data_IF_171505496785
#
_entry.id   IF_171505496785
#
_cell.length_a   1.000
_cell.length_b   1.000
_cell.length_c   1.000
_cell.angle_alpha   90.00
_cell.angle_beta   90.00
_cell.angle_gamma   90.00
#
_symmetry.space_group_name_H-M   'P 1'
#
loop_
_entity.id
_entity.type
_entity.pdbx_description
1 polymer ?
#
# COMPACT_ATOMS: atom_id res chain seq x y z
N UNK A 1 13.75 13.11 47.40
CA UNK A 1 13.01 11.80 46.10
C UNK A 1 12.03 12.37 45.33
N UNK A 2 13.09 12.53 44.14
CA UNK A 2 12.39 12.97 43.13
C UNK A 2 13.07 13.07 41.68
N UNK A 3 13.96 11.89 41.19
CA UNK A 3 13.88 11.95 39.67
C UNK A 3 13.90 10.56 39.18
N UNK A 4 13.10 9.57 39.31
CA UNK A 4 12.86 8.58 39.01
C UNK A 4 11.63 8.12 37.81
N UNK A 5 11.10 9.14 38.03
CA UNK A 5 9.31 9.40 37.25
C UNK A 5 9.84 9.78 35.84
N UNK A 6 10.77 10.63 35.66
CA UNK A 6 11.39 11.60 34.10
C UNK A 6 12.11 10.07 33.05
N UNK A 7 12.58 9.39 33.78
CA UNK A 7 13.78 8.92 33.13
C UNK A 7 12.92 7.45 32.46
N UNK A 8 11.76 6.92 33.53
CA UNK A 8 10.76 6.32 33.23
C UNK A 8 9.78 6.51 31.93
N UNK A 9 9.36 7.49 31.68
CA UNK A 9 8.30 8.30 30.62
C UNK A 9 9.11 8.76 29.51
N UNK A 10 10.58 8.86 29.42
CA UNK A 10 11.37 8.90 28.27
C UNK A 10 11.65 7.82 27.36
N UNK A 11 11.71 7.02 28.33
CA UNK A 11 12.18 5.30 27.75
C UNK A 11 11.09 4.66 27.06
N UNK A 12 9.73 4.90 27.92
CA UNK A 12 8.49 4.38 27.04
C UNK A 12 8.27 5.02 24.98
N UNK A 13 8.14 6.40 25.83
CA UNK A 13 8.08 7.56 24.62
C UNK A 13 8.99 7.05 23.27
N UNK A 14 10.25 6.59 23.87
CA UNK A 14 11.43 6.08 23.09
C UNK A 14 10.94 4.90 21.84
N UNK A 15 10.21 3.92 23.15
CA UNK A 15 9.30 2.57 22.30
C UNK A 15 8.98 2.62 21.77
N UNK A 16 7.50 3.41 22.21
CA UNK A 16 6.55 3.74 21.03
C UNK A 16 6.63 4.27 20.31
N UNK A 17 7.89 5.50 19.89
CA UNK A 17 7.95 6.36 19.11
C UNK A 17 8.99 5.14 17.87
N UNK A 18 9.51 4.71 18.58
CA UNK A 18 10.15 3.20 17.44
C UNK A 18 9.30 2.37 16.87
N UNK A 19 8.41 2.02 17.41
CA UNK A 19 7.46 1.19 17.07
C UNK A 19 6.56 1.80 15.71
N UNK A 20 6.25 3.04 15.97
CA UNK A 20 5.38 3.73 15.06
C UNK A 20 6.32 4.19 13.89
N UNK A 21 7.84 4.21 13.34
CA UNK A 21 8.88 4.13 12.51
C UNK A 21 8.66 3.11 11.56
N UNK A 22 8.57 1.95 12.63
CA UNK A 22 9.22 0.43 12.16
C UNK A 22 7.56 0.28 11.46
N UNK A 23 5.89 0.60 11.90
CA UNK A 23 5.06 0.06 11.16
C UNK A 23 4.94 1.36 9.83
N UNK A 24 5.09 2.56 10.10
CA UNK A 24 5.58 3.41 8.50
C UNK A 24 6.16 3.07 7.97
N UNK A 25 7.50 2.73 7.91
CA UNK A 25 8.37 2.03 6.63
C UNK A 25 7.44 0.47 6.45
N UNK A 26 7.21 -0.44 6.84
CA UNK A 26 6.65 -1.55 6.45
C UNK A 26 5.37 -1.18 5.67
N UNK A 27 4.72 -0.15 6.23
CA UNK A 27 3.35 -0.01 5.07
C UNK A 27 4.01 0.63 3.77
N UNK A 28 4.89 1.47 3.90
CA UNK A 28 5.77 1.99 2.50
C UNK A 28 6.33 0.68 2.03
N UNK A 29 7.08 0.22 2.39
CA UNK A 29 7.77 -0.94 1.31
C UNK A 29 6.52 -1.77 1.01
N UNK A 30 5.78 -2.46 1.35
CA UNK A 30 4.84 -3.56 1.38
C UNK A 30 3.89 -2.39 0.20
N UNK A 31 3.31 -1.47 0.48
CA UNK A 31 2.74 -0.55 -0.76
C UNK A 31 3.51 -0.61 -1.67
N UNK A 32 4.60 -0.03 -2.03
CA UNK A 32 5.72 -0.01 -2.94
C UNK A 32 5.39 -1.75 -3.70
N UNK A 33 5.93 -2.38 -2.94
CA UNK A 33 6.36 -3.83 -3.21
C UNK A 33 4.48 -4.34 -4.11
N UNK A 34 3.41 -4.16 -3.71
CA UNK A 34 2.03 -3.79 -4.12
C UNK A 34 1.70 -3.23 -5.46
N UNK A 35 2.29 -2.40 -5.72
CA UNK A 35 2.09 -1.39 -6.56
C UNK A 35 3.22 -1.91 -7.69
N UNK A 36 4.57 -2.00 -7.52
CA UNK A 36 5.50 -3.14 -8.43
C UNK A 36 4.35 -3.89 -8.68
N UNK A 37 4.46 -5.04 -8.73
CA UNK A 37 3.78 -6.24 -8.99
C UNK A 37 2.31 -6.03 -9.78
N UNK A 38 1.28 -5.03 -9.05
CA UNK A 38 0.55 -4.47 -9.90
C UNK A 38 0.85 -4.00 -11.36
N UNK A 39 1.73 -3.21 -11.31
CA UNK A 39 2.04 -2.68 -12.37
C UNK A 39 2.74 -3.86 -13.96
N UNK A 40 3.49 -5.01 -13.09
CA UNK A 40 3.79 -5.90 -13.76
C UNK A 40 2.58 -6.55 -14.44
N UNK A 41 1.30 -6.91 -13.34
CA UNK A 41 0.06 -7.47 -13.84
C UNK A 41 -0.48 -6.54 -15.47
N UNK A 42 -0.38 -5.06 -15.13
CA UNK A 42 -1.69 -4.54 -15.73
C UNK A 42 -0.70 -3.99 -17.38
N UNK A 43 0.63 -4.31 -16.69
CA UNK A 43 1.30 -4.01 -17.90
C UNK A 43 1.37 -5.46 -18.98
N UNK A 44 1.63 -6.72 -18.84
CA UNK A 44 1.26 -7.78 -19.23
C UNK A 44 0.21 -7.48 -19.53
N UNK A 45 -1.12 -7.32 -19.23
CA UNK A 45 -2.66 -6.98 -20.03
C UNK A 45 -2.61 -6.11 -20.69
N UNK A 46 -2.00 -5.01 -20.86
CA UNK A 46 -1.84 -3.78 -21.74
C UNK A 46 -0.98 -4.57 -22.99
N UNK A 47 0.34 -4.89 -22.86
CA UNK A 47 0.98 -5.78 -23.89
C UNK A 47 0.31 -6.90 -24.89
N UNK A 48 -0.33 -7.80 -23.91
CA UNK A 48 -0.51 -8.82 -24.57
C UNK A 48 -2.26 -8.91 -25.01
N UNK A 49 -2.62 -8.02 -23.91
CA UNK A 49 -4.43 -8.11 -24.40
C UNK A 49 -5.34 -9.01 -23.14
N UNK A 50 -5.89 -8.96 -22.77
CA UNK A 50 -6.96 -9.78 -21.73
C UNK A 50 -6.48 -11.33 -22.07
N UNK A 51 -6.73 -11.88 -23.49
CA UNK A 51 -7.13 -13.04 -23.61
C UNK A 51 -5.57 -14.04 -23.35
N UNK A 52 -4.17 -12.98 -23.95
CA UNK A 52 -2.70 -13.53 -23.68
C UNK A 52 -2.64 -13.42 -22.33
N UNK A 53 -2.83 -12.48 -21.62
CA UNK A 53 -2.59 -11.97 -20.23
C UNK A 53 -2.64 -12.96 -18.98
N UNK A 54 -4.05 -13.67 -19.25
CA UNK A 54 -4.97 -14.65 -18.98
C UNK A 54 -4.25 -15.82 -18.20
N UNK A 55 -3.29 -16.28 -19.28
CA UNK A 55 -2.28 -17.11 -19.63
C UNK A 55 -1.00 -17.35 -19.61
N UNK A 56 -0.99 -16.06 -19.60
CA UNK A 56 0.42 -15.50 -19.13
C UNK A 56 0.84 -15.20 -17.47
N UNK A 57 1.30 -13.84 -17.20
CA UNK A 57 0.87 -13.44 -15.63
C UNK A 57 -0.52 -12.96 -15.12
N UNK A 58 -1.32 -12.99 -15.83
CA UNK A 58 -2.36 -12.29 -14.74
C UNK A 58 -3.30 -13.92 -14.25
N UNK A 59 -2.86 -14.77 -13.12
CA UNK A 59 -3.15 -16.06 -12.98
C UNK A 59 -4.11 -15.62 -11.62
N UNK A 60 -4.77 -16.78 -10.80
CA UNK A 60 -5.10 -17.35 -9.60
C UNK A 60 -3.78 -17.06 -8.27
N UNK A 61 -2.43 -17.96 -9.08
CA UNK A 61 -1.52 -18.01 -8.89
C UNK A 61 -1.13 -16.54 -7.98
N UNK A 62 -0.69 -15.98 -9.27
CA UNK A 62 -0.07 -14.09 -9.09
C UNK A 62 -0.96 -13.61 -8.33
N UNK A 63 -2.11 -13.14 -8.15
CA UNK A 63 -2.92 -12.71 -7.41
C UNK A 63 -2.87 -13.26 -6.07
N UNK A 64 -3.04 -14.55 -5.73
CA UNK A 64 -2.66 -14.72 -4.40
C UNK A 64 -1.20 -14.18 -3.99
N UNK A 65 -0.06 -14.05 -4.60
CA UNK A 65 0.95 -13.91 -4.41
C UNK A 65 0.54 -12.36 -4.26
N UNK A 66 0.24 -11.56 -5.36
CA UNK A 66 -0.30 -10.00 -4.82
C UNK A 66 -0.92 -9.89 -3.88
N UNK A 67 -1.78 -10.26 -3.02
CA UNK A 67 -2.32 -10.35 -2.24
C UNK A 67 -2.12 -10.44 -0.78
N UNK A 68 -0.95 -11.08 -0.69
CA UNK A 68 0.10 -11.05 0.65
C UNK A 68 0.84 -9.47 1.20
N UNK A 69 1.44 -8.79 0.28
CA UNK A 69 1.68 -7.38 0.43
C UNK A 69 1.25 -6.97 0.60
N UNK A 70 -0.40 -6.97 -0.29
CA UNK A 70 -1.15 -5.40 -0.30
C UNK A 70 -2.43 -6.01 0.50
N UNK A 71 -2.46 -7.29 1.57
CA UNK A 71 -3.06 -7.19 2.47
C UNK A 71 -2.35 -6.37 3.66
N UNK A 72 -1.13 -6.76 4.10
CA UNK A 72 0.30 -5.70 4.83
C UNK A 72 0.00 -4.71 4.95
N UNK A 73 -0.26 -4.43 3.69
CA UNK A 73 -0.14 -2.80 3.36
C UNK A 73 -1.50 -1.96 3.47
N UNK A 74 -2.67 -2.76 3.63
CA UNK A 74 -4.09 -2.32 4.02
C UNK A 74 -4.17 -2.17 5.13
N UNK A 75 -3.78 -3.09 6.27
CA UNK A 75 -3.71 -3.21 7.63
C UNK A 75 -3.09 -2.44 8.24
N UNK A 76 -1.44 -2.39 8.01
CA UNK A 76 -0.49 -1.34 8.51
C UNK A 76 -0.79 0.46 8.00
N UNK A 77 -1.68 0.41 7.15
CA UNK A 77 -1.84 2.11 6.34
C UNK A 77 -3.02 2.35 7.14
N UNK A 78 -4.07 1.58 7.57
CA UNK A 78 -5.02 1.30 8.66
C UNK A 78 -4.39 2.15 9.78
N UNK A 79 -3.29 1.54 10.73
CA UNK A 79 -3.28 1.20 11.62
C UNK A 79 -2.65 2.94 11.89
N UNK A 80 -1.68 2.71 10.94
CA UNK A 80 -1.42 4.24 10.96
C UNK A 80 -1.37 5.60 10.36
N UNK A 81 -2.93 5.50 9.74
CA UNK A 81 -3.90 6.43 9.42
C UNK A 81 -3.87 7.69 10.05
N UNK A 82 -4.21 7.61 11.46
CA UNK A 82 -4.16 8.68 11.96
C UNK A 82 -3.08 9.03 12.79
N UNK A 83 -2.07 8.68 12.39
CA UNK A 83 -0.73 8.64 13.42
C UNK A 83 0.32 8.61 12.87
N UNK A 84 0.55 9.14 11.57
CA UNK A 84 1.71 9.20 10.46
C UNK A 84 1.36 11.31 10.14
N UNK A 85 2.41 11.92 10.60
CA UNK A 85 2.48 13.11 10.60
C UNK A 85 3.30 13.27 9.42
N UNK A 86 2.39 13.98 7.96
CA UNK A 86 3.11 13.89 6.40
C UNK A 86 3.98 15.88 6.85
N UNK A 87 5.28 15.85 6.15
CA UNK A 87 5.60 17.27 6.16
C UNK A 87 4.80 18.02 5.40
N UNK A 88 3.55 17.70 4.18
CA UNK A 88 2.90 18.18 2.75
C UNK A 88 1.67 17.84 3.18
N UNK A 89 0.63 18.78 3.10
CA UNK A 89 -0.71 18.21 2.49
C UNK A 89 -0.85 17.28 1.63
N UNK A 90 -0.03 17.61 0.42
CA UNK A 90 -0.22 16.50 -0.84
C UNK A 90 0.62 15.50 -0.77
N UNK A 91 1.27 15.21 0.63
CA UNK A 91 1.91 13.76 0.47
C UNK A 91 0.74 12.92 1.77
N UNK A 92 0.04 13.81 2.50
CA UNK A 92 -1.09 12.94 3.09
C UNK A 92 -1.90 12.90 2.56
N UNK A 93 -2.72 13.49 1.36
CA UNK A 93 -3.57 13.05 0.61
C UNK A 93 -3.09 11.60 -0.50
N UNK A 94 -2.38 11.62 -0.59
CA UNK A 94 -1.61 10.34 -1.70
C UNK A 94 -1.39 9.52 -0.91
N UNK A 95 -1.24 9.64 0.58
CA UNK A 95 -0.66 8.08 1.55
C UNK A 95 -2.48 7.67 2.20
N UNK A 96 -3.20 9.15 1.85
CA UNK A 96 -4.79 7.96 2.56
C UNK A 96 -5.54 8.14 1.43
N UNK A 97 -5.11 8.31 0.00
CA UNK A 97 -5.86 7.59 -1.34
C UNK A 97 -4.97 6.25 -1.78
N UNK A 98 -3.71 5.84 -1.25
CA UNK A 98 -3.27 4.92 -1.60
C UNK A 98 -3.45 3.85 -0.80
N UNK A 99 -3.98 4.11 0.70
CA UNK A 99 -4.39 3.34 1.54
C UNK A 99 -5.88 2.83 1.17
N UNK A 100 -6.73 3.85 0.45
CA UNK A 100 -7.91 3.86 0.33
C UNK A 100 -8.08 2.71 -0.85
N UNK A 101 -7.29 3.05 -1.97
CA UNK A 101 -7.14 1.93 -3.48
C UNK A 101 -6.47 0.87 -2.43
N UNK A 102 -5.64 0.45 -1.91
CA UNK A 102 -4.99 -0.90 -1.42
C UNK A 102 -6.03 -1.51 -0.67
N UNK A 103 -6.63 -0.98 0.26
CA UNK A 103 -7.53 -1.55 1.17
C UNK A 103 -9.20 -1.74 0.70
N UNK A 104 -9.64 -0.79 -0.66
CA UNK A 104 -10.71 -1.03 -0.96
C UNK A 104 -10.36 -2.61 -2.49
N UNK A 105 -8.87 -2.44 -2.66
CA UNK A 105 -8.85 -3.59 -3.81
C UNK A 105 -8.44 -4.99 -3.14
N UNK A 106 -8.27 -5.17 -1.75
CA UNK A 106 -8.38 -6.40 -0.76
C UNK A 106 -9.60 -7.49 -1.14
N UNK A 107 -10.57 -6.99 -0.77
CA UNK A 107 -12.31 -7.47 -1.23
C UNK A 107 -12.08 -8.24 -2.76
N UNK A 108 -11.58 -7.61 -3.33
CA UNK A 108 -12.13 -8.39 -4.94
C UNK A 108 -10.70 -9.29 -5.05
N UNK A 109 -9.47 -9.05 -4.85
CA UNK A 109 -8.46 -10.36 -5.12
C UNK A 109 -8.64 -11.19 -4.17
N UNK A 110 -9.51 -11.11 -2.66
CA UNK A 110 -9.73 -12.34 -1.89
C UNK A 110 -10.60 -12.97 -2.39
N UNK A 111 -11.82 -12.40 -3.66
CA UNK A 111 -12.90 -13.14 -4.22
C UNK A 111 -12.08 -13.43 -5.35
N UNK A 112 -11.45 -13.06 -6.30
CA UNK A 112 -10.55 -13.55 -7.50
C UNK A 112 -10.17 -15.26 -6.60
N UNK A 113 -9.17 -14.82 -5.55
CA UNK A 113 -8.35 -15.61 -5.42
C UNK A 113 -8.87 -17.18 -4.47
N UNK A 114 -10.00 -17.14 -4.11
CA UNK A 114 -10.29 -17.84 -3.00
C UNK A 114 -11.99 -18.35 -2.89
N UNK A 115 -12.75 -17.33 -3.67
CA UNK A 115 -13.91 -17.40 -3.69
C UNK A 115 -14.10 -17.71 -5.41
N UNK A 116 -13.91 -16.86 -6.08
CA UNK A 116 -14.45 -17.47 -7.57
C UNK A 116 -13.77 -18.15 -7.38
N UNK A 117 -12.04 -18.45 -7.97
CA UNK A 117 -11.08 -18.77 -8.67
C UNK A 117 -11.05 -19.11 -10.07
N UNK A 118 -11.61 -17.39 -10.23
CA UNK A 118 -11.51 -17.07 -11.79
C UNK A 118 -10.86 -15.70 -11.82
N UNK A 119 -9.68 -15.98 -12.56
CA UNK A 119 -9.19 -14.53 -12.55
C UNK A 119 -9.53 -13.69 -14.13
N UNK A 120 -10.60 -13.95 -14.44
CA UNK A 120 -11.03 -13.40 -15.70
C UNK A 120 -12.06 -12.29 -15.32
N UNK A 121 -12.57 -12.26 -13.86
CA UNK A 121 -13.17 -11.53 -13.04
C UNK A 121 -12.67 -9.43 -13.62
N UNK A 122 -11.01 -9.93 -13.33
CA UNK A 122 -9.84 -8.21 -13.68
C UNK A 122 -10.42 -7.47 -15.40
N UNK A 123 -11.22 -8.68 -16.32
CA UNK A 123 -11.66 -8.44 -17.34
C UNK A 123 -13.19 -7.76 -17.48
N UNK A 124 -13.87 -7.54 -16.61
CA UNK A 124 -14.56 -6.19 -16.01
C UNK A 124 -14.16 -4.88 -15.88
N UNK A 125 -13.34 -5.21 -15.96
CA UNK A 125 -12.53 -3.26 -16.13
C UNK A 125 -12.04 -3.27 -17.87
N UNK A 126 -12.26 -1.82 -17.75
CA UNK A 126 -12.36 -2.04 -19.37
C UNK A 126 -10.80 -1.84 -19.48
N UNK A 127 -9.82 -1.74 -20.52
CA UNK A 127 -8.58 -1.58 -20.55
C UNK A 127 -8.22 -0.39 -20.30
N UNK A 128 -8.70 1.03 -20.54
CA UNK A 128 -8.59 2.19 -20.44
C UNK A 128 -8.24 2.16 -18.30
N UNK A 129 -8.84 1.67 -17.86
CA UNK A 129 -8.57 1.49 -16.63
C UNK A 129 -7.33 1.07 -16.28
N UNK A 130 -6.37 0.07 -16.70
CA UNK A 130 -4.82 -0.33 -17.04
C UNK A 130 -4.29 0.37 -17.41
N UNK A 131 -4.42 1.31 -18.52
CA UNK A 131 -3.96 2.50 -18.64
C UNK A 131 -3.59 3.43 -17.74
N UNK A 132 -4.59 4.10 -17.05
CA UNK A 132 -4.87 4.80 -15.76
C UNK A 132 -3.72 4.40 -14.68
N UNK A 133 -4.26 3.51 -14.01
CA UNK A 133 -3.05 2.94 -13.29
C UNK A 133 -1.42 3.29 -13.44
N UNK A 134 -1.71 2.57 -14.15
CA UNK A 134 -0.11 2.63 -15.01
C UNK A 134 0.59 3.87 -15.55
N UNK A 135 0.24 4.96 -16.15
CA UNK A 135 0.40 6.27 -16.37
C UNK A 135 0.01 7.16 -15.29
N UNK A 136 -0.26 6.84 -14.60
CA UNK A 136 -1.02 8.32 -13.92
C UNK A 136 -0.70 7.79 -11.92
N UNK A 137 -1.75 6.81 -11.60
CA UNK A 137 -1.90 6.27 -10.06
C UNK A 137 -0.70 5.50 -9.98
N UNK A 138 0.20 4.85 -10.45
CA UNK A 138 1.25 3.96 -10.37
C UNK A 138 2.14 4.71 -10.07
N UNK A 139 2.79 5.35 -10.89
CA UNK A 139 3.79 7.17 -10.88
C UNK A 139 3.83 7.33 -9.54
N UNK A 140 2.51 7.71 -9.82
CA UNK A 140 2.39 9.09 -7.98
C UNK A 140 1.96 8.77 -6.59
N UNK A 141 2.02 7.73 -7.14
CA UNK A 141 1.82 6.50 -5.91
C UNK A 141 3.40 6.27 -5.53
N UNK A 142 4.28 5.46 -6.42
CA UNK A 142 5.67 5.65 -6.54
C UNK A 142 6.70 6.38 -6.24
N UNK A 143 6.20 7.51 -7.15
CA UNK A 143 7.36 8.65 -6.39
C UNK A 143 7.01 9.36 -5.34
N UNK A 144 5.89 9.26 -4.96
CA UNK A 144 5.27 9.93 -3.73
C UNK A 144 6.23 8.91 -2.54
N UNK A 145 5.98 7.87 -2.53
CA UNK A 145 6.47 6.93 -1.59
C UNK A 145 7.91 6.40 -1.52
N UNK A 146 8.45 7.06 -2.59
CA UNK A 146 9.80 7.08 -2.85
C UNK A 146 10.66 8.18 -2.10
N UNK A 147 9.94 9.61 -2.51
CA UNK A 147 10.40 11.19 -1.10
C UNK A 147 9.63 11.26 -0.17
N UNK A 148 8.90 9.99 0.42
CA UNK A 148 7.95 10.36 1.43
C UNK A 148 9.34 9.98 2.81
N UNK A 149 9.41 10.63 3.41
CA UNK A 149 9.98 10.75 4.72
C UNK A 149 8.95 11.06 5.84
N UNK A 150 9.22 9.83 6.74
CA UNK A 150 8.22 10.16 7.97
C UNK A 150 8.77 11.10 9.10
N UNK A 151 8.08 12.24 8.98
CA UNK A 151 8.79 12.62 9.93
C UNK A 151 8.19 12.15 11.60
N UNK A 152 8.81 12.71 12.59
CA UNK A 152 8.35 12.71 13.88
C UNK A 152 7.22 13.42 14.49
N UNK A 153 6.43 13.08 14.60
CA UNK A 153 5.38 14.13 14.97
C UNK A 153 5.88 14.98 16.59
N UNK A 154 6.27 15.86 15.69
CA UNK A 154 6.35 16.91 17.13
C UNK A 154 5.75 17.30 17.73
N UNK A 155 5.57 16.84 19.64
CA UNK A 155 4.62 17.78 20.17
C UNK A 155 4.60 18.76 20.22
N UNK A 156 3.76 19.15 19.37
CA UNK A 156 3.37 20.95 19.79
C UNK A 156 1.75 20.85 20.42
N UNK A 157 2.74 20.92 21.75
CA UNK A 157 1.90 21.79 22.54
C UNK A 157 0.34 22.33 21.69
#
# INVERSE_FOLDING_TARGET
MTTTTGVVQHQEDRSLWSSYRRHGYFFREAAMITIGLGVILHLDRVLLGDALALNHLVTVSSDRVLLVPMTYAAITGILVWRRVRFATKRGRAVFRASVVYIAGSVPLHVYISYISLNVAIVTWFPMWFSYLLLIVVYPVFLTTFWRLRYEPATKTD
#
